data_IF_442485308450
#
_entry.id   IF_442485308450
#
_cell.length_a   1.000
_cell.length_b   1.000
_cell.length_c   1.000
_cell.angle_alpha   90.00
_cell.angle_beta   90.00
_cell.angle_gamma   90.00
#
_symmetry.space_group_name_H-M   'P 1'
#
loop_
_entity.id
_entity.type
_entity.pdbx_description
1 polymer ?
#
# COMPACT_ATOMS: atom_id res chain seq x y z
N UNK A 1 70.42 -41.94 -26.04
CA UNK A 1 68.66 -40.93 -26.21
C UNK A 1 67.64 -41.87 -26.05
N UNK A 2 66.91 -40.72 -25.75
CA UNK A 2 65.33 -41.18 -25.30
C UNK A 2 64.92 -41.80 -24.03
N UNK A 3 65.06 -40.62 -22.87
CA UNK A 3 63.56 -39.94 -22.76
C UNK A 3 62.74 -40.28 -21.77
N UNK A 4 62.50 -40.21 -20.80
CA UNK A 4 61.61 -41.06 -20.06
C UNK A 4 60.78 -39.17 -19.78
N UNK A 5 59.51 -39.98 -20.17
CA UNK A 5 58.33 -38.61 -20.07
C UNK A 5 57.29 -39.05 -19.06
N UNK A 6 57.34 -38.48 -17.52
CA UNK A 6 56.88 -38.71 -16.30
C UNK A 6 55.73 -37.50 -16.85
N UNK A 7 54.27 -38.31 -17.23
CA UNK A 7 52.77 -37.67 -17.71
C UNK A 7 52.65 -37.13 -16.35
N UNK A 8 52.89 -36.07 -15.64
CA UNK A 8 52.10 -35.10 -14.68
C UNK A 8 50.68 -34.94 -14.71
N UNK A 9 49.94 -35.51 -15.05
CA UNK A 9 48.31 -35.43 -14.95
C UNK A 9 48.21 -34.11 -14.03
N UNK A 10 48.41 -33.36 -13.89
CA UNK A 10 47.77 -32.20 -13.67
C UNK A 10 46.37 -32.50 -13.55
N UNK A 11 45.69 -32.62 -13.13
CA UNK A 11 43.95 -32.28 -13.28
C UNK A 11 44.01 -31.39 -11.91
N UNK A 12 44.25 -30.45 -13.14
CA UNK A 12 43.37 -28.98 -12.76
C UNK A 12 42.06 -29.05 -12.41
N UNK A 13 41.91 -29.22 -11.20
CA UNK A 13 40.48 -29.21 -10.61
C UNK A 13 39.63 -27.82 -10.79
N UNK A 14 39.44 -27.89 -12.02
CA UNK A 14 39.08 -25.96 -11.70
C UNK A 14 37.68 -26.22 -11.01
N UNK A 15 38.44 -26.46 -9.69
CA UNK A 15 37.43 -25.91 -8.55
C UNK A 15 37.20 -24.46 -8.93
N UNK A 16 35.25 -24.66 -9.30
CA UNK A 16 34.67 -23.46 -9.06
C UNK A 16 34.58 -22.93 -7.38
N UNK A 17 35.64 -22.56 -7.14
CA UNK A 17 35.78 -21.99 -5.67
C UNK A 17 34.31 -21.09 -6.06
N UNK A 18 33.33 -21.81 -4.98
CA UNK A 18 32.63 -20.89 -4.51
C UNK A 18 33.65 -19.37 -3.52
N UNK A 19 33.28 -18.91 -4.29
CA UNK A 19 34.20 -17.32 -3.37
C UNK A 19 33.50 -17.25 -1.89
N UNK A 20 34.88 -17.40 -1.34
CA UNK A 20 34.27 -17.73 0.29
C UNK A 20 34.72 -16.41 0.22
N UNK A 21 33.16 -15.72 1.35
CA UNK A 21 32.74 -14.81 1.60
C UNK A 21 31.64 -14.12 1.39
N UNK A 22 31.20 -14.15 0.38
CA UNK A 22 29.55 -14.00 0.17
C UNK A 22 28.31 -14.15 0.64
N UNK A 23 27.46 -13.79 1.61
CA UNK A 23 26.39 -14.41 2.59
C UNK A 23 25.31 -13.92 1.37
N UNK A 24 25.47 -13.61 0.14
CA UNK A 24 24.19 -12.83 -0.36
C UNK A 24 24.08 -13.31 -2.07
N UNK A 25 23.21 -13.21 -2.47
CA UNK A 25 23.09 -13.35 -3.91
C UNK A 25 23.85 -12.48 -4.74
N UNK A 26 25.12 -12.45 -5.70
CA UNK A 26 25.70 -11.54 -6.98
C UNK A 26 24.70 -11.14 -7.69
N UNK A 27 23.45 -12.44 -7.67
CA UNK A 27 22.54 -11.64 -8.94
C UNK A 27 21.89 -10.22 -8.05
N UNK A 28 22.10 -9.85 -7.30
CA UNK A 28 21.35 -8.27 -6.97
C UNK A 28 22.06 -7.68 -7.27
N UNK A 29 23.13 -7.67 -7.52
CA UNK A 29 24.05 -6.52 -8.72
C UNK A 29 23.43 -6.30 -9.67
N UNK A 30 23.26 -4.86 -10.54
CA UNK A 30 22.85 -4.61 -10.90
C UNK A 30 21.67 -3.47 -10.90
N UNK A 31 21.51 -2.84 -12.33
CA UNK A 31 20.00 -1.89 -12.23
C UNK A 31 18.79 -2.82 -12.66
N UNK A 32 18.19 -2.04 -11.97
CA UNK A 32 17.10 -2.23 -11.65
C UNK A 32 15.87 -1.70 -11.89
N UNK A 33 14.24 -1.71 -12.59
CA UNK A 33 13.54 -0.90 -12.80
C UNK A 33 12.85 -1.63 -12.33
N UNK A 34 11.71 -0.59 -11.47
CA UNK A 34 10.84 -1.26 -10.89
C UNK A 34 9.73 -0.78 -11.28
N UNK A 35 8.57 -1.87 -11.42
CA UNK A 35 6.85 -1.73 -12.08
C UNK A 35 5.82 -2.24 -11.93
N UNK A 36 5.88 -2.56 -10.34
CA UNK A 36 4.98 -2.91 -9.92
C UNK A 36 5.44 -2.76 -7.81
N UNK A 37 4.05 -2.42 -7.27
CA UNK A 37 4.08 -2.54 -5.86
C UNK A 37 2.83 -3.46 -5.89
N UNK A 38 2.95 -4.68 -4.50
CA UNK A 38 1.84 -4.96 -3.81
C UNK A 38 1.57 -4.54 -2.33
N UNK A 39 0.75 -4.24 -1.43
CA UNK A 39 0.79 -3.99 -0.10
C UNK A 39 -0.56 -4.60 0.34
N UNK A 40 -0.37 -5.96 0.82
CA UNK A 40 -1.27 -6.52 2.29
C UNK A 40 -1.12 -5.79 3.78
N UNK A 41 -2.27 -6.11 4.33
CA UNK A 41 -2.54 -5.14 5.16
C UNK A 41 -2.85 -6.49 6.03
N UNK A 42 -2.62 -6.89 7.03
CA UNK A 42 -2.55 -7.72 8.05
C UNK A 42 -2.87 -7.07 8.93
N UNK A 43 -3.73 -7.77 10.27
CA UNK A 43 -4.06 -7.60 11.64
C UNK A 43 -3.96 -8.69 12.37
N UNK A 44 -3.95 -8.75 13.54
CA UNK A 44 -3.78 -9.72 15.05
C UNK A 44 -4.90 -9.22 15.97
N UNK A 45 -5.65 -9.97 16.01
CA UNK A 45 -7.27 -9.65 17.31
C UNK A 45 -6.96 -10.89 18.14
N UNK A 46 -7.08 -9.89 19.81
CA UNK A 46 -6.49 -11.03 21.12
C UNK A 46 -8.16 -11.73 21.26
N UNK A 47 -9.22 -11.31 19.97
CA UNK A 47 -10.40 -12.15 20.15
C UNK A 47 -10.66 -12.41 18.58
N UNK A 48 -11.55 -13.12 19.26
CA UNK A 48 -12.24 -13.79 17.51
C UNK A 48 -13.57 -13.17 17.06
N UNK A 49 -13.96 -11.97 16.29
CA UNK A 49 -14.69 -11.00 15.69
C UNK A 49 -15.14 -10.94 14.28
N UNK A 50 -16.06 -10.34 13.88
CA UNK A 50 -16.18 -9.77 12.37
C UNK A 50 -15.91 -8.63 12.28
N UNK A 51 -15.05 -8.01 11.47
CA UNK A 51 -14.40 -6.90 10.86
C UNK A 51 -15.12 -6.28 9.98
N UNK A 52 -14.99 -5.08 10.11
CA UNK A 52 -14.94 -4.44 8.52
C UNK A 52 -13.90 -4.14 7.62
N UNK A 53 -14.22 -4.81 6.57
CA UNK A 53 -12.61 -5.09 5.17
C UNK A 53 -12.85 -3.87 4.54
N UNK A 54 -12.18 -2.77 4.50
CA UNK A 54 -12.22 -1.35 3.55
C UNK A 54 -11.46 -1.56 2.34
N UNK A 55 -10.86 -3.38 1.87
CA UNK A 55 -9.90 -3.49 0.69
C UNK A 55 -10.92 -4.40 -0.03
N UNK A 56 -12.03 -4.53 0.15
CA UNK A 56 -12.94 -5.66 -0.43
C UNK A 56 -14.25 -4.49 -0.57
N UNK A 57 -14.65 -4.71 -2.11
CA UNK A 57 -16.08 -4.12 -2.10
C UNK A 57 -17.33 -4.57 -1.32
N UNK A 58 -17.95 -3.58 -0.66
CA UNK A 58 -19.49 -3.82 0.15
C UNK A 58 -20.39 -4.29 -0.33
N UNK A 59 -21.64 -4.34 0.46
CA UNK A 59 -22.58 -5.01 -0.22
C UNK A 59 -23.45 -3.47 -0.86
N UNK A 60 -24.19 -3.32 -1.60
CA UNK A 60 -24.44 -2.09 -2.42
C UNK A 60 -23.74 -0.95 -2.96
N UNK A 61 -24.08 -0.01 -3.30
CA UNK A 61 -23.31 1.02 -3.26
C UNK A 61 -23.73 2.49 -3.48
N UNK A 62 -22.77 3.31 -3.57
CA UNK A 62 -23.33 5.04 -3.57
C UNK A 62 -23.51 5.36 -5.46
N UNK A 63 -24.19 5.60 -5.79
CA UNK A 63 -24.32 6.29 -7.49
C UNK A 63 -23.78 7.58 -7.39
N UNK A 64 -22.95 8.21 -8.21
CA UNK A 64 -22.11 9.55 -8.58
C UNK A 64 -23.02 10.04 -9.47
N UNK A 65 -24.27 10.35 -9.69
CA UNK A 65 -25.00 10.98 -11.57
C UNK A 65 -24.57 12.62 -11.71
N UNK A 66 -23.31 12.50 -12.57
CA UNK A 66 -23.53 13.45 -13.47
C UNK A 66 -23.39 13.43 -15.04
N UNK A 67 -22.64 14.19 -15.64
CA UNK A 67 -22.46 13.22 -17.09
C UNK A 67 -21.66 12.38 -17.16
N UNK A 68 -20.98 11.79 -16.64
CA UNK A 68 -20.22 10.33 -16.15
C UNK A 68 -20.84 9.73 -14.52
N UNK A 69 -21.45 8.84 -14.91
CA UNK A 69 -21.85 8.48 -13.80
C UNK A 69 -20.83 7.00 -13.28
N UNK A 70 -20.80 7.29 -11.77
CA UNK A 70 -19.41 6.79 -11.38
C UNK A 70 -20.46 5.60 -10.55
N UNK A 71 -19.56 4.62 -9.77
CA UNK A 71 -19.90 3.65 -8.49
C UNK A 71 -19.05 3.80 -7.41
N UNK A 72 -19.57 4.02 -6.35
CA UNK A 72 -18.55 3.90 -5.11
C UNK A 72 -18.91 2.74 -4.31
N UNK A 73 -18.13 1.79 -3.91
CA UNK A 73 -18.47 0.43 -3.03
C UNK A 73 -17.43 0.01 -2.11
N UNK A 74 -16.43 1.22 -1.72
CA UNK A 74 -15.55 0.43 -0.68
C UNK A 74 -15.37 1.54 0.24
N UNK A 75 -15.51 0.84 1.39
CA UNK A 75 -15.79 1.90 2.45
C UNK A 75 -15.49 1.52 4.16
N UNK A 76 -14.53 2.62 4.48
CA UNK A 76 -14.50 2.79 5.95
C UNK A 76 -14.98 3.88 7.20
N UNK A 77 -15.02 3.67 8.01
CA UNK A 77 -15.38 4.62 9.08
C UNK A 77 -14.53 4.90 10.44
N UNK A 78 -14.31 6.38 10.27
CA UNK A 78 -13.05 6.35 11.22
C UNK A 78 -13.79 7.87 12.08
N UNK A 79 -13.46 7.87 13.35
CA UNK A 79 -13.83 9.72 13.91
C UNK A 79 -11.82 10.21 14.72
N UNK A 80 -12.02 11.13 14.34
CA UNK A 80 -10.97 12.05 14.58
C UNK A 80 -11.69 13.06 15.90
N UNK A 81 -10.85 13.49 16.84
CA UNK A 81 -11.52 14.29 17.27
C UNK A 81 -12.99 14.40 17.81
N UNK A 82 -13.69 13.47 18.12
CA UNK A 82 -15.17 13.28 17.97
C UNK A 82 -15.51 13.36 16.96
N UNK A 83 -15.55 13.65 15.54
CA UNK A 83 -16.04 13.84 14.55
C UNK A 83 -16.30 12.35 13.56
N UNK A 84 -17.45 11.76 13.42
CA UNK A 84 -17.11 10.47 12.63
C UNK A 84 -17.28 11.11 11.06
N UNK A 85 -16.12 10.37 10.61
CA UNK A 85 -15.72 10.49 9.31
C UNK A 85 -16.09 9.30 8.31
N UNK A 86 -16.70 9.13 7.33
CA UNK A 86 -17.29 8.03 6.90
C UNK A 86 -16.82 8.82 4.79
N UNK A 87 -15.41 7.29 4.46
CA UNK A 87 -14.62 7.53 3.53
C UNK A 87 -15.11 6.23 2.66
N UNK A 88 -15.84 6.79 1.34
CA UNK A 88 -16.40 5.80 0.57
C UNK A 88 -15.63 6.17 -0.87
N UNK A 89 -15.14 5.25 -1.91
CA UNK A 89 -14.45 4.86 -3.33
C UNK A 89 -14.71 4.08 -3.97
N UNK A 90 -14.23 4.24 -5.15
CA UNK A 90 -14.74 3.50 -6.50
C UNK A 90 -13.79 2.17 -6.70
N UNK A 91 -12.45 2.30 -6.23
CA UNK A 91 -11.10 0.99 -6.00
C UNK A 91 -11.49 1.26 -4.39
N UNK A 92 -10.42 0.23 -3.65
CA UNK A 92 -10.07 0.35 -3.13
C UNK A 92 -9.18 1.25 -2.03
N UNK A 93 -9.08 1.35 -0.69
CA UNK A 93 -8.16 2.50 -0.52
C UNK A 93 -6.58 2.37 -0.16
N UNK A 94 -6.39 2.97 -0.72
CA UNK A 94 -4.70 3.23 -0.72
C UNK A 94 -4.28 2.67 -2.02
N UNK A 95 -4.87 2.55 -3.36
CA UNK A 95 -4.79 2.42 -4.81
C UNK A 95 -4.02 3.65 -5.67
N UNK A 96 -3.19 3.65 -5.70
CA UNK A 96 -3.23 4.97 -6.71
C UNK A 96 -2.96 4.70 -8.80
N UNK A 97 -3.88 5.04 -9.31
CA UNK A 97 -4.01 4.85 -10.55
C UNK A 97 -4.31 6.14 -11.03
N UNK A 98 -3.96 5.74 -12.58
CA UNK A 98 -3.90 6.72 -13.79
C UNK A 98 -5.43 6.82 -14.39
N UNK A 99 -5.95 6.01 -14.11
CA UNK A 99 -7.69 6.06 -14.12
C UNK A 99 -8.32 6.98 -13.37
N UNK A 100 -9.64 7.55 -14.14
CA UNK A 100 -10.21 8.45 -13.07
C UNK A 100 -10.54 7.77 -11.95
N UNK A 101 -10.69 8.19 -10.36
CA UNK A 101 -10.98 7.82 -9.43
C UNK A 101 -11.56 8.48 -8.33
N UNK A 102 -12.56 8.23 -7.59
CA UNK A 102 -13.82 8.72 -7.13
C UNK A 102 -13.68 9.10 -5.43
N UNK A 103 -13.57 9.44 -4.87
CA UNK A 103 -13.38 9.48 -3.22
C UNK A 103 -14.54 10.88 -2.63
N UNK A 104 -15.35 10.02 -2.12
CA UNK A 104 -16.35 11.03 -1.33
C UNK A 104 -16.07 10.72 0.07
N UNK A 105 -16.03 11.89 0.94
CA UNK A 105 -15.91 11.86 2.53
C UNK A 105 -17.28 12.60 2.86
N UNK A 106 -17.57 11.66 3.94
CA UNK A 106 -18.72 12.50 4.79
C UNK A 106 -18.26 12.69 5.94
N UNK A 107 -18.27 14.20 6.53
CA UNK A 107 -18.16 14.68 8.15
C UNK A 107 -19.45 14.69 8.79
N UNK A 108 -19.47 14.13 9.80
CA UNK A 108 -20.75 14.16 10.18
C UNK A 108 -20.40 15.14 11.76
N UNK A 109 -20.30 15.95 11.87
CA UNK A 109 -20.66 16.90 13.26
C UNK A 109 -21.31 17.12 14.37
N UNK A 110 -22.59 15.86 14.14
CA UNK A 110 -23.93 15.69 15.29
C UNK A 110 -24.57 17.42 14.93
N UNK A 111 -24.58 17.81 15.79
CA UNK A 111 -25.64 18.94 15.99
C UNK A 111 -25.01 20.26 15.44
N UNK A 112 -23.69 20.26 14.84
CA UNK A 112 -23.08 21.29 14.38
C UNK A 112 -23.69 20.90 12.27
N UNK A 113 -24.23 20.18 12.46
CA UNK A 113 -24.54 19.44 10.85
C UNK A 113 -23.42 18.55 9.83
N UNK A 114 -23.71 18.66 9.15
CA UNK A 114 -22.66 17.61 8.02
C UNK A 114 -22.17 18.45 7.28
N UNK A 115 -20.94 17.79 6.29
CA UNK A 115 -20.31 18.27 5.31
C UNK A 115 -19.99 17.03 4.50
N UNK A 116 -19.53 17.11 3.00
CA UNK A 116 -19.13 16.26 2.19
C UNK A 116 -18.37 16.83 1.29
N UNK A 117 -17.48 16.46 0.76
CA UNK A 117 -16.46 16.64 -0.38
C UNK A 117 -16.15 15.24 -1.12
N UNK A 118 -16.44 15.43 -2.32
CA UNK A 118 -15.89 14.20 -2.88
C UNK A 118 -15.06 14.80 -4.04
N UNK A 119 -13.96 14.36 -3.94
CA UNK A 119 -12.94 14.06 -5.14
C UNK A 119 -12.87 13.34 -6.05
N UNK A 120 -13.12 13.88 -7.33
CA UNK A 120 -12.35 13.13 -8.21
C UNK A 120 -11.16 13.29 -8.87
N UNK A 121 -9.97 12.26 -8.67
CA UNK A 121 -8.75 12.70 -8.98
C UNK A 121 -8.46 11.65 -10.30
N UNK A 122 -7.17 12.36 -10.80
CA UNK A 122 -6.70 11.82 -12.36
C UNK A 122 -5.23 11.90 -12.13
N UNK A 123 -4.56 10.55 -11.60
CA UNK A 123 -3.00 10.52 -11.31
C UNK A 123 -3.16 11.48 -9.69
N UNK A 124 -2.47 12.23 -10.19
CA UNK A 124 -2.10 13.50 -9.10
C UNK A 124 -3.07 15.13 -9.22
N UNK A 125 -4.18 14.86 -9.95
CA UNK A 125 -4.78 16.11 -10.13
C UNK A 125 -5.70 15.87 -9.89
N UNK A 126 -6.78 17.14 -8.93
CA UNK A 126 -7.93 16.77 -8.04
C UNK A 126 -9.09 17.62 -8.44
N UNK A 127 -10.00 17.14 -8.92
CA UNK A 127 -11.10 18.14 -9.10
C UNK A 127 -11.67 17.98 -7.27
N UNK A 128 -12.65 19.24 -6.70
CA UNK A 128 -12.67 18.66 -5.36
C UNK A 128 -14.77 19.41 -5.86
N UNK A 129 -15.79 18.41 -5.47
CA UNK A 129 -17.11 19.03 -5.38
C UNK A 129 -17.25 18.89 -4.09
N UNK A 130 -18.06 19.69 -3.46
CA UNK A 130 -18.44 19.97 -1.67
C UNK A 130 -19.90 20.70 -1.81
N UNK A 131 -20.31 20.23 -0.57
CA UNK A 131 -22.20 20.37 -0.49
C UNK A 131 -22.47 19.55 1.12
N UNK A 132 -23.52 19.58 1.15
CA UNK A 132 -24.23 18.86 2.58
C UNK A 132 -24.97 17.35 1.64
N UNK A 133 -24.65 16.55 2.10
CA UNK A 133 -25.66 15.20 1.49
C UNK A 133 -26.66 14.49 3.32
N UNK A 134 -28.00 14.25 2.54
CA UNK A 134 -28.97 13.80 3.55
C UNK A 134 -28.60 12.27 3.48
N UNK A 135 -28.14 11.93 4.61
CA UNK A 135 -27.92 10.48 4.82
C UNK A 135 -28.24 10.19 6.36
N UNK A 136 -28.44 8.65 6.28
CA UNK A 136 -28.38 8.22 7.65
C UNK A 136 -27.35 6.37 7.99
N UNK A 137 -26.93 6.86 8.86
CA UNK A 137 -25.93 5.25 9.55
C UNK A 137 -26.42 4.37 10.50
N UNK A 138 -26.86 3.17 10.24
CA UNK A 138 -27.53 2.27 10.74
C UNK A 138 -26.73 1.18 11.13
N UNK A 139 -25.90 1.13 12.18
CA UNK A 139 -24.53 0.35 12.58
C UNK A 139 -23.37 0.73 12.02
N UNK A 140 -23.16 -0.19 10.71
CA UNK A 140 -21.77 0.20 9.30
C UNK A 140 -22.75 0.55 7.96
N UNK A 141 -23.73 0.25 7.92
CA UNK A 141 -24.61 0.66 6.64
C UNK A 141 -25.07 1.83 6.46
N UNK A 142 -24.89 2.95 5.43
CA UNK A 142 -24.32 4.00 5.01
C UNK A 142 -26.02 4.28 3.96
N UNK A 143 -26.99 4.90 4.00
CA UNK A 143 -27.84 5.11 3.29
C UNK A 143 -27.77 6.69 2.60
N UNK A 144 -27.60 6.93 2.21
CA UNK A 144 -27.70 8.42 0.83
C UNK A 144 -28.99 8.64 0.83
N UNK A 145 -29.49 9.50 1.20
CA UNK A 145 -31.40 9.94 0.18
C UNK A 145 -31.21 10.79 -0.71
N UNK A 146 -30.45 11.66 -0.74
CA UNK A 146 -30.98 12.73 -1.57
C UNK A 146 -29.32 13.82 -1.40
N UNK A 147 -28.84 14.92 -2.19
CA UNK A 147 -28.06 15.37 -2.21
C UNK A 147 -27.26 15.84 -3.35
N UNK A 148 -26.54 17.24 -3.66
CA UNK A 148 -25.54 17.21 -4.98
C UNK A 148 -24.18 17.92 -4.25
N UNK A 149 -22.85 18.02 -4.80
CA UNK A 149 -21.53 18.52 -4.38
C UNK A 149 -21.43 19.15 -5.42
N UNK A 150 -21.14 20.65 -5.31
CA UNK A 150 -20.67 21.52 -5.95
C UNK A 150 -19.41 21.48 -6.56
N UNK A 151 -18.85 22.23 -7.59
CA UNK A 151 -18.00 22.80 -7.81
C UNK A 151 -17.55 23.88 -7.69
N UNK A 152 -16.72 24.40 -7.15
CA UNK A 152 -16.73 25.92 -6.81
C UNK A 152 -16.59 26.94 -8.02
N UNK A 153 -15.64 26.18 -8.89
CA UNK A 153 -15.63 27.43 -9.80
C UNK A 153 -15.70 26.62 -11.62
N UNK A 154 -16.63 25.56 -11.68
CA UNK A 154 -17.40 25.03 -12.56
C UNK A 154 -18.37 25.21 -12.29
N UNK A 155 -19.79 25.61 -13.39
CA UNK A 155 -20.79 25.71 -12.91
C UNK A 155 -21.64 24.10 -12.99
N UNK A 156 -21.08 23.11 -12.43
CA UNK A 156 -21.43 21.52 -12.42
C UNK A 156 -21.56 21.24 -11.15
N UNK A 157 -22.17 19.78 -10.82
CA UNK A 157 -22.47 19.31 -9.51
C UNK A 157 -22.63 18.21 -9.74
N UNK A 158 -23.10 17.18 -8.34
CA UNK A 158 -22.46 15.68 -8.94
C UNK A 158 -23.55 15.34 -7.59
N UNK A 159 -24.77 14.42 -8.14
CA UNK A 159 -25.91 13.54 -7.32
C UNK A 159 -25.36 12.54 -6.57
N UNK A 160 -25.30 12.47 -5.40
CA UNK A 160 -25.22 11.06 -4.55
C UNK A 160 -25.83 10.28 -4.15
N UNK A 161 -26.38 8.76 -4.39
CA UNK A 161 -27.47 8.70 -3.61
C UNK A 161 -27.34 6.96 -4.01
N UNK A 162 -27.64 6.13 -2.65
CA UNK A 162 -27.80 4.77 -2.38
C UNK A 162 -27.56 4.54 -1.24
N UNK A 163 -27.41 2.91 -0.93
CA UNK A 163 -27.29 2.41 0.46
C UNK A 163 -26.10 1.08 0.00
N UNK A 164 -24.85 1.61 0.97
CA UNK A 164 -23.73 0.87 0.81
C UNK A 164 -23.55 0.20 2.42
N UNK A 165 -23.31 -0.72 2.33
CA UNK A 165 -22.83 -1.81 4.09
C UNK A 165 -21.29 -2.22 3.60
N UNK A 166 -20.36 -1.54 4.77
CA UNK A 166 -18.89 -2.34 4.72
C UNK A 166 -18.83 -3.76 3.75
N UNK A 167 -17.66 -4.15 3.17
CA UNK A 167 -17.14 -5.99 3.71
C UNK A 167 -16.80 -6.32 5.03
N UNK A 168 -16.51 -7.58 5.03
CA UNK A 168 -16.72 -8.09 6.58
C UNK A 168 -16.24 -8.90 6.37
N UNK A 169 -14.94 -9.52 7.11
CA UNK A 169 -14.01 -10.48 7.59
C UNK A 169 -14.44 -10.90 9.12
N UNK A 170 -14.36 -12.50 8.84
CA UNK A 170 -13.94 -13.29 10.23
C UNK A 170 -12.37 -12.72 10.78
N UNK A 171 -12.25 -12.57 11.74
CA UNK A 171 -10.75 -12.64 12.48
C UNK A 171 -10.79 -13.73 13.88
N UNK A 172 -9.79 -14.17 13.62
CA UNK A 172 -9.47 -15.33 14.61
C UNK A 172 -8.46 -14.83 15.51
N UNK A 173 -9.10 -15.24 17.31
CA UNK A 173 -7.97 -14.75 17.97
C UNK A 173 -6.76 -15.31 17.68
N UNK A 174 -5.51 -14.44 18.04
CA UNK A 174 -4.81 -14.42 18.14
C UNK A 174 -3.76 -15.11 17.24
N UNK A 175 -4.45 -15.05 16.17
CA UNK A 175 -3.69 -15.57 14.20
C UNK A 175 -3.82 -14.33 13.24
N UNK A 176 -2.89 -14.06 12.32
CA UNK A 176 -2.20 -13.21 11.30
C UNK A 176 -3.71 -13.48 10.70
N UNK A 177 -4.69 -12.46 10.35
CA UNK A 177 -5.72 -11.82 9.49
C UNK A 177 -4.94 -10.90 8.49
N UNK A 178 -5.21 -11.42 6.92
CA UNK A 178 -5.14 -10.70 5.79
C UNK A 178 -6.59 -10.04 5.43
N UNK A 179 -6.42 -8.04 6.00
CA UNK A 179 -7.41 -7.92 5.53
C UNK A 179 -7.87 -7.67 3.45
N UNK A 180 -6.74 -7.40 3.30
CA UNK A 180 -6.33 -6.70 1.68
C UNK A 180 -5.12 -7.08 1.21
N UNK A 181 -5.22 -7.04 -0.10
CA UNK A 181 -4.09 -7.03 -0.95
C UNK A 181 -4.33 -6.03 -1.85
N UNK A 182 -3.31 -5.10 -1.65
CA UNK A 182 -3.73 -3.83 -3.31
C UNK A 182 -3.05 -3.69 -4.02
N UNK A 183 -2.67 -4.00 -5.25
CA UNK A 183 -2.12 -3.69 -6.14
C UNK A 183 -1.76 -2.37 -6.35
N UNK A 184 -0.44 -2.13 -7.09
CA UNK A 184 -0.28 -0.69 -8.30
C UNK A 184 1.34 -1.08 -9.05
N UNK A 185 0.64 -0.88 -10.54
CA UNK A 185 1.43 -1.07 -11.43
C UNK A 185 1.99 0.67 -11.48
N UNK A 186 3.10 1.00 -11.89
CA UNK A 186 3.90 1.64 -12.16
C UNK A 186 3.91 1.60 -13.71
N UNK A 187 2.84 2.43 -14.57
CA UNK A 187 2.53 3.47 -15.56
C UNK A 187 3.35 4.52 -16.05
N UNK A 188 3.37 5.41 -14.99
CA UNK A 188 3.93 6.50 -15.80
C UNK A 188 5.37 6.95 -14.86
N UNK A 189 5.41 6.47 -13.40
CA UNK A 189 6.26 6.58 -12.43
C UNK A 189 7.32 5.22 -12.63
N UNK A 190 8.67 5.98 -12.86
CA UNK A 190 10.06 5.16 -13.08
C UNK A 190 10.91 5.34 -11.90
N UNK A 191 10.60 4.01 -11.42
CA UNK A 191 11.91 3.75 -10.39
C UNK A 191 13.19 2.84 -10.91
N UNK A 192 14.62 3.77 -10.92
CA UNK A 192 15.62 2.94 -10.81
C UNK A 192 16.38 2.84 -10.10
N UNK A 193 16.81 1.27 -9.57
CA UNK A 193 17.63 1.48 -8.74
C UNK A 193 19.01 0.14 -8.69
N UNK A 194 19.73 1.29 -8.51
CA UNK A 194 20.99 0.64 -9.14
C UNK A 194 21.88 -0.12 -7.87
N UNK A 195 22.12 -1.22 -7.26
CA UNK A 195 22.70 -1.61 -6.44
C UNK A 195 23.97 -2.25 -6.37
N UNK A 196 25.35 -1.49 -6.05
CA UNK A 196 26.61 -1.50 -7.01
C UNK A 196 27.18 -2.51 -6.09
N UNK A 197 28.16 -3.50 -6.91
CA UNK A 197 29.31 -4.23 -5.67
C UNK A 197 30.01 -3.88 -4.67
N UNK A 198 30.10 -2.13 -4.77
CA UNK A 198 30.96 -1.43 -3.69
C UNK A 198 30.35 -0.93 -2.49
N UNK A 199 28.83 -1.87 -2.08
CA UNK A 199 28.30 -1.58 -1.18
C UNK A 199 27.78 -0.34 -0.91
N UNK A 200 27.38 0.43 -2.24
CA UNK A 200 26.92 1.43 -2.40
C UNK A 200 25.36 1.22 -3.47
N UNK A 201 24.66 1.97 -3.25
CA UNK A 201 23.44 2.10 -3.60
C UNK A 201 22.82 3.58 -4.03
N UNK A 202 22.58 3.52 -5.55
CA UNK A 202 21.71 4.55 -6.02
C UNK A 202 20.25 4.37 -6.43
N UNK A 203 19.64 5.00 -5.94
CA UNK A 203 18.29 4.95 -6.57
C UNK A 203 17.59 6.60 -6.94
N UNK A 204 17.09 6.65 -8.36
CA UNK A 204 15.96 7.63 -9.01
C UNK A 204 14.66 7.00 -8.67
N UNK A 205 13.70 7.91 -8.47
CA UNK A 205 12.60 7.99 -8.55
C UNK A 205 11.89 8.57 -9.56
N UNK A 206 11.27 9.33 -10.44
CA UNK A 206 10.57 9.94 -11.41
C UNK A 206 9.07 9.65 -11.03
N UNK A 207 8.58 10.77 -10.31
CA UNK A 207 6.82 10.60 -10.59
C UNK A 207 6.76 11.98 -10.69
N UNK A 208 5.06 12.21 -11.67
CA UNK A 208 4.58 12.94 -11.91
C UNK A 208 4.89 14.67 -11.80
N UNK A 209 4.65 14.17 -10.31
CA UNK A 209 4.16 15.81 -9.83
C UNK A 209 4.95 16.05 -8.35
N UNK A 210 5.97 14.87 -7.60
CA UNK A 210 6.87 15.71 -7.03
C UNK A 210 8.53 15.53 -7.23
N UNK A 211 8.41 15.65 -8.68
CA UNK A 211 9.94 15.57 -9.63
C UNK A 211 10.74 14.26 -9.70
N UNK A 212 11.52 14.56 -9.52
CA UNK A 212 12.49 13.63 -9.13
C UNK A 212 13.18 13.21 -7.84
N UNK A 213 12.95 12.39 -7.19
CA UNK A 213 13.62 11.88 -5.90
C UNK A 213 14.48 11.15 -6.08
N UNK A 214 15.78 11.35 -5.47
CA UNK A 214 17.02 10.28 -5.46
C UNK A 214 17.86 10.28 -3.96
N UNK A 215 17.97 9.27 -4.03
CA UNK A 215 18.45 8.24 -2.94
C UNK A 215 19.87 7.75 -3.40
N UNK A 216 20.43 7.72 -1.75
CA UNK A 216 22.11 6.91 -1.81
C UNK A 216 22.19 6.67 -0.59
N UNK A 217 23.43 5.82 -0.76
CA UNK A 217 23.46 5.12 0.90
C UNK A 217 24.43 4.09 0.28
N UNK A 218 24.64 2.92 1.70
CA UNK A 218 25.35 1.79 1.60
C UNK A 218 24.50 0.93 1.89
N UNK A 219 24.59 -0.23 1.33
CA UNK A 219 24.12 -1.36 1.83
C UNK A 219 24.67 -2.81 2.05
N UNK A 220 24.02 -3.72 3.34
CA UNK A 220 24.73 -4.96 3.51
C UNK A 220 23.65 -5.96 3.62
N UNK A 221 24.05 -7.49 2.71
CA UNK A 221 22.57 -8.50 2.78
C UNK A 221 23.87 -9.71 3.32
N UNK A 222 22.50 -10.89 3.64
CA UNK A 222 22.88 -11.76 4.12
C UNK A 222 22.12 -13.02 2.53
N UNK A 223 21.66 -13.92 3.10
CA UNK A 223 20.73 -15.03 2.08
C UNK A 223 20.01 -14.78 1.63
N UNK A 224 18.87 -13.77 2.66
CA UNK A 224 17.50 -13.99 2.30
C UNK A 224 17.23 -12.36 2.64
N UNK A 225 17.96 -10.94 3.29
CA UNK A 225 18.08 -10.32 3.89
C UNK A 225 18.86 -9.08 3.23
N UNK A 226 18.22 -8.19 2.38
CA UNK A 226 19.06 -6.81 2.43
C UNK A 226 18.73 -5.67 3.07
N UNK A 227 20.00 -4.99 3.84
CA UNK A 227 19.74 -3.56 4.80
C UNK A 227 20.06 -2.75 3.75
N UNK A 228 19.14 -1.88 3.38
CA UNK A 228 20.31 -0.49 2.76
C UNK A 228 19.91 0.81 3.88
N UNK A 229 20.74 1.24 4.07
CA UNK A 229 21.84 2.49 5.20
C UNK A 229 21.31 3.50 4.01
N UNK A 230 20.06 4.62 4.72
CA UNK A 230 20.22 5.93 4.28
C UNK A 230 20.72 7.06 5.47
N UNK A 231 20.88 8.24 4.92
CA UNK A 231 21.81 9.22 5.87
C UNK A 231 21.27 9.46 7.34
N UNK A 232 20.11 9.11 7.39
CA UNK A 232 19.59 9.04 8.59
C UNK A 232 18.75 7.72 9.50
N UNK A 233 18.37 6.99 8.40
CA UNK A 233 17.60 5.46 8.21
C UNK A 233 18.04 4.37 7.41
N UNK A 234 17.51 3.31 8.29
CA UNK A 234 18.10 1.98 7.26
C UNK A 234 16.86 1.11 7.53
N UNK A 235 16.38 0.77 6.12
CA UNK A 235 15.61 -0.45 6.32
C UNK A 235 16.10 -1.27 4.90
N UNK A 236 15.15 -2.99 6.20
CA UNK A 236 16.05 -4.11 5.73
C UNK A 236 14.50 -4.66 5.48
N UNK A 237 15.17 -5.44 4.24
CA UNK A 237 13.85 -5.68 3.27
C UNK A 237 14.39 -7.41 3.45
N UNK A 238 13.40 -8.18 3.24
CA UNK A 238 13.45 -10.26 2.56
C UNK A 238 13.50 -9.48 1.17
N UNK A 239 14.42 -10.27 0.53
CA UNK A 239 14.90 -10.60 -0.97
C UNK A 239 14.96 -11.46 -1.63
N UNK A 240 14.35 -11.67 -2.83
CA UNK A 240 14.80 -13.01 -3.80
C UNK A 240 14.73 -12.23 -5.26
N UNK A 241 15.92 -12.79 -5.48
CA UNK A 241 16.44 -12.78 -7.22
C UNK A 241 16.22 -13.88 -7.89
N UNK A 242 15.32 -14.18 -8.87
CA UNK A 242 15.10 -15.16 -10.04
C UNK A 242 15.50 -14.33 -11.78
N UNK A 243 16.75 -14.54 -11.99
CA UNK A 243 16.84 -14.65 -13.44
C UNK A 243 16.91 -13.29 -13.62
N UNK A 244 16.16 -12.35 -14.37
CA UNK A 244 16.10 -10.65 -14.66
C UNK A 244 14.89 -10.25 -13.52
N UNK A 245 14.66 -10.93 -12.21
CA UNK A 245 13.48 -10.73 -11.62
C UNK A 245 14.33 -10.17 -10.41
N UNK A 246 14.23 -9.16 -9.51
CA UNK A 246 14.10 -9.30 -8.03
C UNK A 246 12.71 -8.74 -7.23
N UNK A 247 12.70 -9.14 -5.99
CA UNK A 247 11.68 -8.74 -5.27
C UNK A 247 12.44 -8.61 -3.47
N UNK A 248 11.88 -7.35 -3.01
CA UNK A 248 11.51 -6.77 -2.44
C UNK A 248 10.45 -6.50 -1.98
N UNK A 249 10.86 -6.92 0.27
CA UNK A 249 9.86 -7.51 0.42
C UNK A 249 9.83 -6.12 2.14
N UNK A 250 9.27 -5.34 2.36
CA UNK A 250 9.66 -5.10 3.38
C UNK A 250 7.89 -4.93 4.32
N UNK A 251 8.35 -5.39 5.72
CA UNK A 251 7.26 -5.59 6.65
C UNK A 251 7.15 -4.95 7.87
N UNK A 252 5.79 -3.72 7.68
CA UNK A 252 5.63 -2.47 8.29
C UNK A 252 4.92 -2.66 9.72
N UNK A 253 5.03 -3.08 10.84
CA UNK A 253 4.21 -2.88 12.09
C UNK A 253 4.34 -1.04 12.22
N UNK A 254 2.46 -0.57 11.80
CA UNK A 254 1.96 0.63 11.32
C UNK A 254 2.20 1.32 12.79
N UNK A 255 2.02 1.04 14.05
CA UNK A 255 1.65 0.90 15.47
C UNK A 255 3.29 0.95 15.87
N UNK A 256 3.96 0.48 15.90
CA UNK A 256 5.21 0.31 16.95
C UNK A 256 5.61 1.51 17.78
N UNK A 257 5.64 2.91 17.43
CA UNK A 257 5.82 3.30 17.52
C UNK A 257 4.92 4.38 18.96
N UNK A 258 4.10 4.23 18.84
CA UNK A 258 2.85 4.89 19.79
C UNK A 258 1.82 3.80 19.52
N UNK A 259 1.39 2.74 20.36
CA UNK A 259 0.33 1.40 20.01
C UNK A 259 -0.84 2.35 20.91
N UNK A 260 -0.73 3.02 22.15
CA UNK A 260 -1.77 3.41 22.48
C UNK A 260 -2.63 4.46 21.81
N UNK A 261 -1.71 4.93 21.16
CA UNK A 261 -3.07 6.56 20.45
C UNK A 261 -3.44 5.81 19.01
N UNK A 262 -2.05 4.56 18.24
CA UNK A 262 -2.27 4.40 17.14
C UNK A 262 -3.45 2.72 16.80
N UNK A 263 -2.93 1.86 17.73
CA UNK A 263 -4.14 0.80 17.53
C UNK A 263 -5.48 1.58 17.29
N UNK A 264 -6.63 2.48 18.05
CA UNK A 264 -8.00 2.41 19.03
C UNK A 264 -8.14 3.35 17.17
N UNK A 265 -7.07 3.65 16.79
CA UNK A 265 -8.35 4.49 15.46
C UNK A 265 -7.73 3.63 14.28
N UNK A 266 -7.50 2.09 13.95
CA UNK A 266 -7.51 1.03 13.31
C UNK A 266 -8.51 0.27 14.03
N UNK A 267 -8.72 -0.03 14.98
CA UNK A 267 -9.50 -0.55 15.75
C UNK A 267 -11.15 -0.13 15.10
N UNK A 268 -11.23 1.38 15.04
CA UNK A 268 -12.30 2.31 14.98
C UNK A 268 -12.40 2.02 13.30
N UNK A 269 -11.71 2.01 12.55
CA UNK A 269 -11.53 1.81 11.17
C UNK A 269 -12.26 0.64 10.49
N UNK A 270 -11.87 -0.43 11.68
CA UNK A 270 -12.30 -1.71 11.19
C UNK A 270 -13.47 -2.52 12.00
N UNK A 271 -13.51 -1.34 12.50
CA UNK A 271 -15.20 -1.77 14.08
C UNK A 271 -14.49 -2.61 14.44
N UNK A 272 -13.53 -3.06 15.01
CA UNK A 272 -13.45 -3.37 16.24
C UNK A 272 -13.80 -3.27 17.39
N UNK A 273 -13.95 -4.68 18.58
CA UNK A 273 -14.27 -4.15 20.11
C UNK A 273 -12.69 -3.40 20.10
N UNK A 274 -13.03 -2.22 21.04
CA UNK A 274 -11.96 -1.25 21.95
C UNK A 274 -11.14 -2.29 22.89
N UNK A 275 -9.58 -2.20 22.49
CA UNK A 275 -8.68 -2.87 23.10
C UNK A 275 -8.13 -4.16 22.62
N UNK A 276 -9.04 -4.63 21.26
CA UNK A 276 -9.10 -5.86 21.05
C UNK A 276 -7.82 -5.74 20.04
N UNK A 277 -7.18 -4.95 19.22
CA UNK A 277 -6.62 -4.71 18.31
C UNK A 277 -5.00 -5.39 18.66
N UNK A 278 -3.95 -6.29 18.33
CA UNK A 278 -2.87 -6.32 18.88
C UNK A 278 -1.64 -5.69 17.81
N UNK A 279 -1.68 -5.95 16.82
CA UNK A 279 -1.12 -5.43 15.87
C UNK A 279 -1.79 -5.11 14.15
N UNK A 280 -1.50 -3.83 13.82
CA UNK A 280 -1.86 -3.43 12.40
C UNK A 280 -0.59 -3.49 11.11
N UNK A 281 -0.13 -4.53 10.58
CA UNK A 281 1.10 -4.88 9.48
C UNK A 281 0.70 -4.09 7.91
N UNK A 282 1.58 -3.85 7.68
CA UNK A 282 1.81 -3.42 6.18
C UNK A 282 2.87 -4.24 5.34
N UNK A 283 2.87 -5.48 4.67
CA UNK A 283 3.78 -5.77 3.97
C UNK A 283 4.26 -5.26 2.90
N UNK A 284 5.00 -4.62 2.24
CA UNK A 284 4.88 -3.70 1.09
C UNK A 284 6.17 -4.53 -0.05
N UNK A 285 5.32 -5.34 -0.89
CA UNK A 285 6.52 -6.05 -1.93
C UNK A 285 6.56 -5.49 -3.07
N UNK A 286 8.01 -5.16 -3.55
CA UNK A 286 7.92 -4.16 -4.85
C UNK A 286 8.66 -5.02 -6.14
N UNK A 287 8.59 -5.14 -7.02
CA UNK A 287 8.82 -5.82 -8.17
C UNK A 287 9.44 -5.28 -9.18
N UNK A 288 10.97 -5.85 -9.49
CA UNK A 288 11.88 -4.84 -10.61
C UNK A 288 12.10 -5.93 -11.34
N UNK A 289 12.65 -5.49 -12.65
CA UNK A 289 13.79 -6.14 -13.35
C UNK A 289 14.43 -5.38 -13.84
N UNK A 290 15.78 -6.53 -14.46
CA UNK A 290 16.99 -5.79 -15.21
C UNK A 290 17.17 -5.41 -16.09
#
# INVERSE_FOLDING_TARGET
MKKIILLLVILLFISCEKDEGESYSKDLIGNWYGFKTNYVYTIISSISQTVNNPYEAGTGSLILSSAEEATLQYMYLYSINGVLQISISDKPIGVITEEIHYRLKIYDYGDFGTYSQLTKYISDAGENYEGELEFSLIGSELTVTSGALYHTSLNDSITVIGTLSPAQTSVNAGSETELGNVDWTFDTFEWNFNIKDGNSFTQTIITIDSGTIERSGTWEATSDEITFHYSNSSDTYAYSVSGSGLVLEFNKDLCVSNPDECLPLFELEYGMESGSLEQVAQIKTTHFSK
#
